data_IF_575859797418
#
_entry.id   IF_575859797418
#
_cell.length_a   1.000
_cell.length_b   1.000
_cell.length_c   1.000
_cell.angle_alpha   90.00
_cell.angle_beta   90.00
_cell.angle_gamma   90.00
#
_symmetry.space_group_name_H-M   'P 1'
#
loop_
_entity.id
_entity.type
_entity.pdbx_description
1 polymer ?
#
# COMPACT_ATOMS: atom_id res chain seq x y z
N UNK A 1 -1.73 10.47 -13.64
CA UNK A 1 -1.37 8.99 -13.30
C UNK A 1 0.51 8.73 -13.16
N UNK A 2 0.75 8.60 -12.30
CA UNK A 2 1.98 8.38 -11.99
C UNK A 2 2.38 6.91 -11.76
N UNK A 3 3.84 6.75 -12.48
CA UNK A 3 4.36 4.84 -12.47
C UNK A 3 4.18 4.48 -10.96
N UNK A 4 4.21 3.53 -10.29
CA UNK A 4 5.07 3.03 -8.60
C UNK A 4 5.74 2.21 -8.71
N UNK A 5 6.98 2.70 -9.12
CA UNK A 5 8.25 1.35 -8.55
C UNK A 5 7.93 0.73 -7.68
N UNK A 6 8.46 -0.40 -7.86
CA UNK A 6 8.59 -1.71 -6.91
C UNK A 6 9.10 -2.94 -7.29
N UNK A 7 10.09 -3.25 -6.65
CA UNK A 7 10.60 -4.29 -6.84
C UNK A 7 9.77 -5.85 -7.11
N UNK A 8 10.04 -6.29 -8.30
CA UNK A 8 8.71 -7.68 -8.12
C UNK A 8 9.02 -9.02 -8.03
N UNK A 9 7.73 -9.22 -6.83
CA UNK A 9 8.06 -9.95 -5.72
C UNK A 9 7.09 -10.94 -6.45
N UNK A 10 6.25 -10.99 -7.31
CA UNK A 10 5.23 -11.97 -7.80
C UNK A 10 5.79 -12.82 -9.09
N UNK A 11 5.37 -14.13 -9.46
CA UNK A 11 5.77 -14.17 -10.87
C UNK A 11 4.88 -13.97 -11.79
N UNK A 12 4.98 -13.57 -12.84
CA UNK A 12 3.87 -13.28 -13.87
C UNK A 12 2.70 -14.22 -14.26
N UNK A 13 1.23 -13.59 -14.46
CA UNK A 13 -0.18 -14.00 -14.27
C UNK A 13 -0.14 -15.36 -15.82
N UNK A 14 0.47 -14.84 -16.51
CA UNK A 14 0.63 -15.82 -17.94
C UNK A 14 1.72 -16.74 -17.48
N UNK A 15 2.37 -17.26 -16.87
CA UNK A 15 2.90 -18.57 -16.27
C UNK A 15 2.28 -19.24 -15.67
N UNK A 16 1.05 -19.26 -15.16
CA UNK A 16 0.05 -20.36 -14.23
C UNK A 16 -0.74 -20.96 -15.03
N UNK A 17 -1.23 -21.63 -14.50
CA UNK A 17 -2.25 -22.88 -15.83
C UNK A 17 -3.51 -21.72 -15.73
N UNK A 18 -4.27 -21.97 -16.55
CA UNK A 18 -5.33 -21.15 -17.21
C UNK A 18 -6.23 -20.95 -16.56
N UNK A 19 -6.87 -22.12 -15.31
CA UNK A 19 -7.90 -22.12 -14.58
C UNK A 19 -7.35 -21.34 -13.32
N UNK A 20 -6.34 -21.40 -13.01
CA UNK A 20 -5.60 -20.77 -11.73
C UNK A 20 -5.55 -18.98 -12.05
N UNK A 21 -4.99 -18.63 -13.17
CA UNK A 21 -5.68 -17.21 -13.69
C UNK A 21 -6.41 -16.78 -13.59
N UNK A 22 -8.02 -17.67 -14.19
CA UNK A 22 -8.69 -17.31 -13.92
C UNK A 22 -9.48 -16.48 -12.57
N UNK A 23 -9.43 -17.92 -11.89
CA UNK A 23 -9.71 -17.69 -9.68
C UNK A 23 -9.07 -16.50 -9.55
N UNK A 24 -7.86 -16.40 -9.98
CA UNK A 24 -6.60 -14.85 -9.85
C UNK A 24 -7.69 -13.87 -9.99
N UNK A 25 -8.01 -13.47 -11.40
CA UNK A 25 -8.62 -12.31 -11.80
C UNK A 25 -9.92 -12.06 -11.33
N UNK A 26 -10.78 -13.51 -11.16
CA UNK A 26 -11.99 -13.13 -10.36
C UNK A 26 -11.97 -12.36 -9.19
N UNK A 27 -10.93 -12.97 -8.08
CA UNK A 27 -10.95 -12.75 -6.95
C UNK A 27 -10.45 -11.40 -6.78
N UNK A 28 -9.33 -10.98 -7.64
CA UNK A 28 -8.74 -9.30 -7.77
C UNK A 28 -10.11 -8.71 -8.09
N UNK A 29 -10.66 -8.89 -9.15
CA UNK A 29 -11.50 -8.25 -9.60
C UNK A 29 -13.15 -7.89 -8.05
N UNK A 30 -13.16 -8.45 -7.61
CA UNK A 30 -14.25 -9.02 -6.09
C UNK A 30 -13.70 -8.47 -5.03
N UNK A 31 -12.18 -8.67 -4.63
CA UNK A 31 -11.95 -8.16 -3.37
C UNK A 31 -10.77 -7.13 -3.44
N UNK A 32 -10.33 -6.92 -4.78
CA UNK A 32 -9.07 -6.18 -4.86
C UNK A 32 -7.42 -6.80 -4.16
N UNK A 33 -7.52 -7.81 -3.81
CA UNK A 33 -6.66 -8.23 -3.07
C UNK A 33 -6.99 -9.91 -2.96
N UNK A 34 -5.15 -10.61 -2.81
CA UNK A 34 -5.85 -11.77 -2.06
C UNK A 34 -4.47 -12.22 -1.34
N UNK A 35 -5.21 -13.14 -0.65
CA UNK A 35 -4.56 -13.31 0.77
C UNK A 35 -3.68 -14.43 0.55
N UNK A 36 -3.68 -14.93 -0.02
CA UNK A 36 -3.22 -16.23 -0.76
C UNK A 36 -2.77 -16.15 -2.10
N UNK A 37 -1.76 -15.06 -2.87
CA UNK A 37 -1.60 -15.24 -4.02
C UNK A 37 -0.46 -16.15 -4.65
N UNK A 38 -0.95 -16.97 -5.38
CA UNK A 38 0.07 -18.10 -5.37
C UNK A 38 1.39 -17.62 -6.87
N UNK A 39 1.04 -16.22 -6.98
CA UNK A 39 2.28 -15.46 -7.72
C UNK A 39 3.40 -15.31 -7.26
N UNK A 40 3.24 -14.84 -5.23
CA UNK A 40 4.37 -14.18 -4.74
C UNK A 40 5.28 -15.73 -4.44
N UNK A 41 6.43 -15.32 -5.27
CA UNK A 41 7.28 -16.10 -4.59
C UNK A 41 7.71 -16.13 -2.83
N UNK A 42 8.30 -17.58 -2.49
CA UNK A 42 9.12 -17.53 -1.15
C UNK A 42 10.08 -16.35 -1.31
N UNK A 43 10.51 -15.68 -2.23
CA UNK A 43 11.54 -14.35 -1.80
C UNK A 43 10.56 -13.20 -1.79
N UNK A 44 9.86 -13.40 -3.10
CA UNK A 44 8.93 -12.27 -3.04
C UNK A 44 8.35 -12.23 -1.78
N UNK A 45 7.55 -13.10 -0.61
CA UNK A 45 6.81 -12.91 0.15
C UNK A 45 8.18 -12.34 1.57
N UNK A 46 9.42 -12.68 1.51
CA UNK A 46 10.60 -11.89 2.49
C UNK A 46 10.36 -10.37 2.25
N UNK A 47 10.59 -10.38 0.91
CA UNK A 47 10.81 -9.00 0.46
C UNK A 47 9.58 -8.12 0.74
N UNK A 48 8.27 -8.28 0.69
CA UNK A 48 7.07 -7.67 1.49
C UNK A 48 7.20 -7.56 2.97
N UNK A 49 7.54 -9.18 3.56
CA UNK A 49 7.54 -9.12 5.23
C UNK A 49 8.86 -7.75 5.49
N UNK A 50 9.53 -7.82 4.84
CA UNK A 50 10.54 -6.45 5.01
C UNK A 50 10.47 -4.98 4.49
N UNK A 51 9.39 -5.18 3.59
CA UNK A 51 9.01 -3.84 2.88
C UNK A 51 10.34 -3.26 2.19
N UNK A 52 11.03 -3.84 1.94
CA UNK A 52 11.95 -3.70 1.12
C UNK A 52 11.18 -3.51 -0.81
N UNK A 53 10.34 -4.33 -1.25
CA UNK A 53 9.79 -3.86 -2.45
C UNK A 53 9.25 -2.66 -2.35
N UNK A 54 9.22 -2.58 -1.24
CA UNK A 54 8.88 -0.59 -1.24
C UNK A 54 10.01 0.53 -1.86
N UNK A 55 11.01 0.12 -1.25
CA UNK A 55 12.14 0.86 -1.79
C UNK A 55 12.64 2.18 -2.51
N UNK A 56 12.14 0.50 -4.16
CA UNK A 56 12.14 2.08 -5.49
C UNK A 56 11.23 3.07 -4.98
N UNK A 57 9.90 3.48 -4.74
CA UNK A 57 9.14 4.32 -4.06
C UNK A 57 9.81 5.63 -3.48
N UNK A 58 11.33 5.38 -3.20
CA UNK A 58 12.04 6.59 -2.96
C UNK A 58 12.45 7.67 -4.17
N UNK A 59 12.29 6.63 -5.42
CA UNK A 59 12.83 7.39 -6.47
C UNK A 59 11.39 8.75 -7.25
N UNK A 60 10.29 7.93 -6.77
CA UNK A 60 9.25 8.23 -7.10
C UNK A 60 8.80 10.07 -5.89
N UNK A 61 9.72 9.48 -5.00
CA UNK A 61 9.88 10.91 -4.01
C UNK A 61 10.75 11.66 -4.00
N UNK A 62 11.72 11.22 -5.18
CA UNK A 62 12.82 12.26 -5.54
C UNK A 62 12.30 12.70 -6.73
N UNK A 63 11.53 12.02 -7.50
CA UNK A 63 10.85 12.95 -8.73
C UNK A 63 9.53 13.89 -8.54
N UNK A 64 9.57 13.79 -7.20
CA UNK A 64 8.02 14.47 -6.32
C UNK A 64 6.38 14.20 -6.97
N UNK A 65 6.96 12.46 -7.05
CA UNK A 65 5.39 12.31 -7.73
C UNK A 65 4.94 11.21 -6.38
N UNK A 66 5.62 11.32 -5.21
CA UNK A 66 5.53 10.95 -3.86
C UNK A 66 5.88 12.11 -2.85
N UNK A 67 5.24 11.60 -1.77
CA UNK A 67 5.73 12.33 -0.34
C UNK A 67 6.49 11.17 0.22
N UNK A 68 7.50 11.19 1.63
CA UNK A 68 7.67 10.11 2.45
C UNK A 68 6.27 9.72 2.94
N UNK A 69 5.78 10.66 3.82
CA UNK A 69 4.42 10.61 4.72
C UNK A 69 3.05 10.96 3.77
N UNK A 70 1.73 9.86 3.76
CA UNK A 70 0.78 10.52 2.37
C UNK A 70 0.07 9.50 2.81
N UNK A 71 -1.14 9.34 1.97
CA UNK A 71 -1.98 8.62 1.89
C UNK A 71 -1.30 7.18 1.09
N UNK A 72 -1.31 5.98 1.10
CA UNK A 72 -1.11 5.03 0.34
C UNK A 72 -1.39 4.94 -1.01
N UNK A 73 -0.72 4.96 -1.70
CA UNK A 73 -1.14 4.68 -3.40
C UNK A 73 -2.05 3.72 -3.37
N UNK A 74 -3.13 3.72 -4.12
CA UNK A 74 -4.59 2.80 -4.35
C UNK A 74 -4.48 2.42 -5.92
N UNK A 75 -5.22 1.25 -6.09
CA UNK A 75 -5.99 0.99 -7.26
C UNK A 75 -7.30 1.74 -7.40
N UNK A 76 -7.56 1.75 -8.98
CA UNK A 76 -8.78 2.16 -9.15
C UNK A 76 -10.15 1.31 -8.42
N UNK A 77 -9.93 0.04 -8.20
CA UNK A 77 -10.98 -0.57 -7.62
C UNK A 77 -10.84 -0.10 -5.53
N UNK A 78 -9.61 0.16 -5.32
CA UNK A 78 -9.81 0.97 -3.73
C UNK A 78 -10.39 2.13 -4.27
N UNK A 79 -10.08 2.86 -5.16
CA UNK A 79 -10.81 4.40 -5.52
C UNK A 79 -12.35 4.11 -5.63
N UNK A 80 -13.12 3.27 -5.99
CA UNK A 80 -14.40 3.25 -5.84
C UNK A 80 -15.23 3.15 -4.80
N UNK A 81 -13.67 2.57 -3.58
CA UNK A 81 -14.50 2.40 -2.43
C UNK A 81 -14.84 3.74 -1.49
N UNK A 82 -13.93 4.66 -1.89
CA UNK A 82 -13.94 5.77 -1.55
C UNK A 82 -15.10 6.51 -1.78
N UNK A 83 -15.87 6.45 -2.75
CA UNK A 83 -17.01 7.21 -3.06
C UNK A 83 -16.87 8.57 -3.06
N UNK A 84 -18.08 9.70 -2.86
CA UNK A 84 -17.39 11.31 -2.37
C UNK A 84 -16.06 11.10 -1.50
N UNK A 85 -15.68 10.71 -0.64
CA UNK A 85 -14.22 10.99 -0.50
C UNK A 85 -13.22 11.05 -1.32
N UNK A 86 -13.20 10.59 -2.13
CA UNK A 86 -12.04 10.12 -3.17
C UNK A 86 -11.28 11.51 -3.52
N UNK A 87 -12.24 12.79 -3.64
CA UNK A 87 -11.78 14.02 -3.69
C UNK A 87 -10.92 14.61 -2.19
N UNK A 88 -10.41 13.77 -1.24
CA UNK A 88 -9.65 14.23 -0.23
C UNK A 88 -8.12 13.77 -0.78
N UNK A 89 -8.71 12.36 -1.37
CA UNK A 89 -7.51 11.46 -1.54
C UNK A 89 -6.40 12.24 -2.81
N UNK A 90 -7.11 12.71 -3.85
CA UNK A 90 -6.97 13.20 -4.82
C UNK A 90 -6.34 14.71 -4.78
N UNK A 91 -6.64 15.22 -3.46
CA UNK A 91 -5.81 16.36 -3.63
C UNK A 91 -4.41 16.19 -2.54
N UNK A 92 -4.70 15.32 -1.95
CA UNK A 92 -2.89 14.52 -1.23
C UNK A 92 -1.84 14.08 -2.49
N UNK A 93 -0.79 14.40 -1.61
CA UNK A 93 0.23 13.96 -2.62
C UNK A 93 0.57 12.12 -1.36
N UNK A 94 0.65 11.19 -2.40
CA UNK A 94 0.70 10.02 -1.88
C UNK A 94 1.91 10.12 -1.25
N UNK A 95 1.90 8.80 -0.34
CA UNK A 95 3.03 8.32 0.56
C UNK A 95 3.73 7.35 0.61
N UNK A 96 4.74 6.97 0.85
CA UNK A 96 5.26 5.42 1.17
C UNK A 96 4.52 5.23 2.65
N UNK A 97 4.73 6.00 3.66
CA UNK A 97 3.72 5.57 4.76
C UNK A 97 2.73 6.42 5.05
N UNK A 98 2.13 5.96 5.82
CA UNK A 98 0.92 6.79 6.52
C UNK A 98 -0.04 6.77 7.42
N UNK A 99 -0.75 7.55 8.24
CA UNK A 99 -1.69 7.01 9.64
C UNK A 99 -1.71 6.02 9.71
N UNK A 100 -2.52 5.25 8.83
CA UNK A 100 -3.35 3.45 9.01
C UNK A 100 -2.11 2.72 8.96
N UNK A 101 -1.13 2.55 8.31
CA UNK A 101 0.20 1.74 7.89
C UNK A 101 0.82 1.73 8.93
N UNK A 102 0.73 2.93 10.30
CA UNK A 102 1.57 2.56 11.73
C UNK A 102 0.45 2.52 12.34
N UNK A 103 -0.72 2.44 12.26
CA UNK A 103 -1.99 2.36 12.96
C UNK A 103 -2.55 0.82 12.83
N UNK A 104 -1.70 -0.28 12.62
CA UNK A 104 -2.34 -1.59 12.46
C UNK A 104 -2.41 -2.34 10.92
N UNK A 105 -1.90 -1.15 10.12
CA UNK A 105 -1.86 -1.84 8.52
C UNK A 105 -3.28 -2.72 8.01
N UNK A 106 -2.62 -4.15 7.72
CA UNK A 106 -4.09 -5.14 7.33
C UNK A 106 -4.98 -5.04 8.27
N UNK A 107 -4.90 -4.56 9.36
CA UNK A 107 -6.29 -4.84 10.28
C UNK A 107 -6.66 -3.60 10.19
N UNK A 108 -6.56 -2.88 10.40
CA UNK A 108 -7.44 -1.58 9.84
C UNK A 108 -8.42 -2.06 8.92
N UNK A 109 -9.75 -2.02 9.07
CA UNK A 109 -10.84 -2.04 8.37
C UNK A 109 -10.36 -1.11 7.06
N UNK A 110 -11.15 -1.08 5.88
CA UNK A 110 -10.91 -0.23 4.74
C UNK A 110 -11.95 1.19 5.08
N UNK A 111 -12.87 1.33 5.84
CA UNK A 111 -13.63 2.54 6.41
C UNK A 111 -12.31 3.41 7.12
N UNK A 112 -12.05 2.94 7.92
CA UNK A 112 -11.00 3.13 8.81
C UNK A 112 -10.22 4.07 8.44
N UNK A 113 -9.20 3.18 7.14
CA UNK A 113 -7.99 3.82 6.35
C UNK A 113 -8.92 4.83 5.64
N UNK A 114 -9.91 5.02 4.94
CA UNK A 114 -10.17 6.04 4.88
C UNK A 114 -10.40 7.61 5.05
N UNK A 115 -11.02 6.63 5.99
CA UNK A 115 -11.00 8.12 7.36
C UNK A 115 -10.00 8.83 7.79
N UNK A 116 -8.42 7.57 7.96
CA UNK A 116 -7.40 8.12 8.29
C UNK A 116 -6.56 9.17 6.94
N UNK A 117 -6.89 8.70 6.55
CA UNK A 117 -6.22 9.66 4.98
C UNK A 117 -6.87 10.37 4.96
N UNK A 118 -8.06 10.97 5.17
CA UNK A 118 -9.20 11.93 5.26
C UNK A 118 -8.37 12.95 6.32
N UNK A 119 -7.96 12.63 7.47
CA UNK A 119 -7.85 12.86 8.71
C UNK A 119 -6.61 13.82 8.43
N UNK A 120 -5.41 12.72 8.17
CA UNK A 120 -4.17 13.34 7.40
C UNK A 120 -4.33 14.43 6.16
N UNK A 121 -5.70 14.26 5.48
CA UNK A 121 -5.35 15.92 4.14
C UNK A 121 -5.79 17.02 5.18
N UNK A 122 -6.90 16.96 6.24
CA UNK A 122 -7.03 18.02 7.54
C UNK A 122 -6.19 18.70 8.26
N UNK A 123 -5.66 17.20 8.55
CA UNK A 123 -4.37 18.12 10.09
C UNK A 123 -3.22 17.46 9.38
N UNK A 124 -2.60 17.28 8.68
CA UNK A 124 -1.74 16.49 8.13
C UNK A 124 -0.60 18.13 7.84
N UNK A 125 0.94 17.80 9.20
CA UNK A 125 1.93 18.97 9.61
C UNK A 125 3.07 18.21 9.57
N UNK A 126 4.50 18.91 9.53
CA UNK A 126 5.42 18.07 9.62
C UNK A 126 5.80 17.43 11.07
N UNK A 127 4.96 18.02 12.31
CA UNK A 127 5.30 17.64 13.47
C UNK A 127 4.71 16.32 13.41
N UNK A 128 3.21 15.92 12.59
CA UNK A 128 2.61 14.65 12.25
C UNK A 128 3.36 13.72 11.31
N UNK A 129 4.05 14.43 10.69
CA UNK A 129 4.92 13.47 9.78
C UNK A 129 6.01 13.05 10.58
N UNK A 130 7.20 13.65 11.13
CA UNK A 130 7.83 13.35 11.91
C UNK A 130 7.45 12.33 12.62
N UNK A 131 6.09 12.22 13.42
CA UNK A 131 5.25 10.95 14.27
C UNK A 131 5.50 9.93 13.54
N UNK A 132 4.44 9.92 12.55
CA UNK A 132 4.37 8.69 11.34
C UNK A 132 5.82 8.56 10.96
N UNK A 133 6.80 8.86 10.37
CA UNK A 133 8.15 8.44 10.53
C UNK A 133 8.69 7.32 11.24
N UNK A 134 8.85 8.31 12.58
CA UNK A 134 9.68 7.83 14.16
C UNK A 134 8.49 6.48 14.32
N UNK A 135 7.40 6.55 13.42
CA UNK A 135 6.82 4.85 14.18
C UNK A 135 6.95 4.06 12.91
N UNK A 136 7.32 4.04 11.95
CA UNK A 136 7.12 3.25 10.49
C UNK A 136 8.42 1.88 11.31
N UNK A 137 9.16 2.59 11.48
CA UNK A 137 10.88 1.12 11.52
C UNK A 137 9.89 0.33 12.47
N UNK A 138 9.60 0.93 13.81
CA UNK A 138 9.23 0.01 15.10
C UNK A 138 7.66 -0.92 14.45
N UNK A 139 6.96 -0.59 13.58
CA UNK A 139 6.26 -1.27 12.59
C UNK A 139 6.46 -2.59 11.64
N UNK A 140 7.51 -1.91 11.08
CA UNK A 140 8.29 -2.47 9.82
C UNK A 140 8.76 -3.88 11.00
N UNK A 141 9.76 -3.63 11.83
CA UNK A 141 10.42 -4.87 12.43
C UNK A 141 9.38 -5.21 13.36
N UNK A 142 8.14 -5.10 13.71
CA UNK A 142 7.29 -6.27 14.53
C UNK A 142 6.86 -7.18 13.74
N UNK A 143 6.60 -6.48 12.31
CA UNK A 143 5.90 -7.45 11.21
C UNK A 143 7.05 -8.59 10.74
N UNK A 144 8.33 -8.47 10.60
CA UNK A 144 9.55 -9.10 10.17
C UNK A 144 9.45 -10.35 11.43
N UNK A 145 9.41 -10.32 12.57
CA UNK A 145 8.79 -11.50 13.88
C UNK A 145 7.93 -12.30 13.86
N UNK A 146 6.60 -11.60 12.78
CA UNK A 146 5.45 -12.34 12.90
C UNK A 146 5.44 -13.20 12.11
N UNK A 147 5.46 -14.99 12.42
CA UNK A 147 5.25 -15.87 11.08
C UNK A 147 4.09 -16.34 10.86
#
# INVERSE_FOLDING_TARGET
>A
MFNCYKFTSMKDISTLPIETQNNILKELHTKGHMKNDPRVTKFGKWIRKTSIDELPQLFNVLFGNMSLVGPRPISQYEADKYGKKIEYYKKSTPGITGIWQVSGRDEVKYKRRVAMDILYYKKGCLYFDLFILLKTPAVVFKMSGVN
#
